data_IF_258182718048
#
_entry.id   IF_258182718048
#
_cell.length_a   1.000
_cell.length_b   1.000
_cell.length_c   1.000
_cell.angle_alpha   90.00
_cell.angle_beta   90.00
_cell.angle_gamma   90.00
#
_symmetry.space_group_name_H-M   'P 1'
#
loop_
_entity.id
_entity.type
_entity.pdbx_description
1 polymer ?
#
# COMPACT_ATOMS: atom_id res chain seq x y z
N UNK A 1 -3.36 -23.56 5.15
CA UNK A 1 -1.71 -23.41 4.79
C UNK A 1 -1.21 -23.10 5.97
N UNK A 2 -0.28 -23.08 6.74
CA UNK A 2 0.64 -23.25 7.75
C UNK A 2 1.80 -22.20 7.34
N UNK A 3 2.18 -20.91 7.85
CA UNK A 3 3.21 -20.20 7.55
C UNK A 3 4.60 -21.23 8.39
N UNK A 4 5.65 -21.21 8.03
CA UNK A 4 7.08 -21.60 8.89
C UNK A 4 7.69 -20.33 8.44
N UNK A 5 7.79 -19.42 9.91
CA UNK A 5 8.25 -18.24 9.10
C UNK A 5 7.44 -17.57 8.21
N UNK A 6 8.52 -16.62 6.92
CA UNK A 6 8.11 -16.81 5.31
C UNK A 6 8.05 -17.94 4.51
N UNK A 7 7.33 -18.66 4.53
CA UNK A 7 7.59 -19.92 4.28
C UNK A 7 6.12 -20.46 4.15
N UNK A 8 5.18 -20.36 3.26
CA UNK A 8 3.94 -20.82 3.31
C UNK A 8 4.11 -22.57 2.89
N UNK A 9 3.33 -23.42 3.97
CA UNK A 9 3.38 -24.58 3.50
C UNK A 9 1.39 -25.27 3.65
N UNK A 10 1.64 -26.58 2.92
CA UNK A 10 0.62 -26.58 2.95
C UNK A 10 0.25 -28.41 3.92
N UNK A 11 -0.73 -28.08 4.62
CA UNK A 11 -0.74 -29.15 6.16
C UNK A 11 -2.28 -29.47 5.83
N UNK A 12 -1.99 -30.94 5.86
CA UNK A 12 -3.10 -31.94 6.72
C UNK A 12 -4.18 -31.63 7.47
N UNK A 13 -4.79 -31.19 7.87
CA UNK A 13 -6.06 -31.12 9.03
C UNK A 13 -6.53 -32.25 10.19
N UNK A 14 -5.83 -33.56 9.52
CA UNK A 14 -6.35 -34.53 9.60
C UNK A 14 -4.77 -35.37 10.72
N UNK A 15 -3.84 -34.93 10.60
CA UNK A 15 -2.66 -34.97 11.31
C UNK A 15 -1.99 -34.00 12.44
N UNK A 16 -3.60 -34.01 13.28
CA UNK A 16 -3.00 -33.47 14.47
C UNK A 16 -3.10 -31.59 14.38
N UNK A 17 -3.26 -31.23 13.28
CA UNK A 17 -3.13 -29.89 13.32
C UNK A 17 -4.09 -28.81 13.55
N UNK A 18 -4.39 -27.94 14.66
CA UNK A 18 -5.47 -27.38 14.95
C UNK A 18 -5.65 -25.96 14.05
N UNK A 19 -7.30 -26.11 13.80
CA UNK A 19 -7.35 -24.88 13.10
C UNK A 19 -6.71 -23.17 13.42
N UNK A 20 -6.58 -23.20 14.03
CA UNK A 20 -5.72 -21.88 15.02
C UNK A 20 -4.40 -21.77 14.63
N UNK A 21 -3.85 -22.78 13.80
CA UNK A 21 -2.34 -22.76 13.20
C UNK A 21 -2.42 -22.50 11.79
N UNK A 22 -3.26 -22.39 11.53
CA UNK A 22 -3.63 -21.99 9.77
C UNK A 22 -3.67 -20.56 9.48
N UNK A 23 -3.15 -20.32 8.47
CA UNK A 23 -2.73 -18.83 8.20
C UNK A 23 -4.13 -18.15 7.54
N UNK A 24 -4.79 -16.77 8.58
CA UNK A 24 -5.74 -16.25 8.02
C UNK A 24 -5.06 -15.08 7.53
N UNK A 25 -5.56 -14.91 6.23
CA UNK A 25 -5.72 -14.02 5.25
C UNK A 25 -6.29 -12.38 5.52
N UNK A 26 -5.03 -11.55 5.92
CA UNK A 26 -5.89 -9.95 5.87
C UNK A 26 -5.43 -9.42 4.93
N UNK A 27 -6.33 -8.64 4.14
CA UNK A 27 -5.85 -7.64 2.61
C UNK A 27 -5.62 -6.42 3.67
N UNK A 28 -5.70 -6.05 4.59
CA UNK A 28 -4.76 -4.70 5.01
C UNK A 28 -3.03 -4.69 5.37
N UNK A 29 -2.72 -5.66 5.43
CA UNK A 29 -1.70 -6.40 5.75
C UNK A 29 -0.51 -6.83 4.72
N UNK A 30 0.19 -5.86 4.11
CA UNK A 30 1.12 -5.79 3.06
C UNK A 30 1.72 -6.47 2.74
N UNK A 31 2.65 -7.38 4.46
CA UNK A 31 3.60 -8.82 3.69
C UNK A 31 2.46 -9.86 3.70
N UNK A 32 1.98 -9.96 3.99
CA UNK A 32 0.69 -11.36 3.81
C UNK A 32 0.26 -11.07 2.34
N UNK A 33 -0.04 -10.10 1.81
CA UNK A 33 -0.02 -9.98 0.21
C UNK A 33 1.04 -10.05 -0.69
N UNK A 34 2.29 -9.25 0.06
CA UNK A 34 2.94 -9.82 -0.73
C UNK A 34 3.79 -11.58 -0.92
N UNK A 35 3.54 -12.34 0.47
CA UNK A 35 3.51 -13.86 -0.02
C UNK A 35 2.36 -14.05 -0.61
N UNK A 36 1.24 -13.98 -1.17
CA UNK A 36 0.37 -14.42 -1.35
C UNK A 36 0.77 -14.12 -3.23
N UNK A 37 1.11 -13.29 -3.60
CA UNK A 37 2.00 -12.81 -5.14
C UNK A 37 3.03 -13.67 -5.50
N UNK A 38 3.58 -14.07 -4.43
CA UNK A 38 4.91 -15.21 -4.73
C UNK A 38 4.14 -16.24 -5.14
N UNK A 39 3.22 -16.82 -5.10
CA UNK A 39 2.75 -18.33 -4.78
C UNK A 39 1.96 -18.29 -6.45
N UNK A 40 2.99 -18.19 -7.31
CA UNK A 40 2.81 -18.56 -8.96
C UNK A 40 3.66 -19.78 -9.52
N UNK A 41 4.16 -20.86 -9.02
CA UNK A 41 4.50 -21.97 -9.32
C UNK A 41 3.99 -22.84 -9.70
N UNK A 42 4.56 -23.40 -11.12
CA UNK A 42 3.77 -24.20 -12.36
C UNK A 42 2.75 -24.92 -11.12
N UNK A 43 1.53 -25.67 -11.21
CA UNK A 43 0.78 -26.44 -11.05
C UNK A 43 1.37 -27.84 -11.38
N UNK A 44 2.26 -28.19 -12.41
CA UNK A 44 2.53 -29.33 -13.02
C UNK A 44 3.93 -30.10 -11.90
N UNK A 45 4.54 -29.24 -11.09
CA UNK A 45 5.64 -29.02 -10.18
C UNK A 45 5.08 -29.52 -8.83
N UNK A 46 5.66 -30.79 -8.71
CA UNK A 46 5.27 -31.48 -7.24
C UNK A 46 5.62 -30.49 -6.41
N UNK A 47 5.11 -30.31 -4.82
CA UNK A 47 5.43 -29.62 -3.83
C UNK A 47 4.53 -27.89 -4.60
N UNK A 48 3.89 -27.68 -5.41
CA UNK A 48 3.35 -26.73 -5.69
C UNK A 48 2.59 -26.33 -4.51
N UNK A 49 1.85 -24.74 -4.41
CA UNK A 49 1.39 -24.76 -3.52
C UNK A 49 -0.25 -23.79 -4.57
N UNK A 50 -1.32 -24.22 -3.64
CA UNK A 50 -2.86 -23.47 -4.50
C UNK A 50 -2.44 -21.89 -5.41
N UNK A 51 -2.85 -22.04 -6.00
CA UNK A 51 -3.35 -20.47 -6.69
C UNK A 51 -3.93 -19.69 -6.06
N UNK A 52 -3.67 -18.19 -5.57
CA UNK A 52 -4.31 -17.64 -4.97
C UNK A 52 -5.10 -16.88 -5.76
N UNK A 53 -6.15 -16.55 -5.21
CA UNK A 53 -7.27 -15.79 -5.98
C UNK A 53 -8.10 -14.82 -5.66
N UNK A 54 -8.70 -13.37 -5.53
CA UNK A 54 -9.08 -12.26 -5.08
C UNK A 54 -8.83 -11.12 -4.61
N UNK A 55 -8.74 -10.36 -3.32
CA UNK A 55 -8.38 -9.38 -2.98
C UNK A 55 -7.11 -9.28 -2.05
N UNK A 56 -5.72 -9.52 -2.83
CA UNK A 56 -4.62 -9.75 -1.83
C UNK A 56 -4.25 -8.37 -1.04
N UNK A 57 -4.39 -7.02 -1.63
CA UNK A 57 -4.33 -6.22 -0.62
C UNK A 57 -5.10 -4.93 -1.63
N UNK A 58 -6.09 -4.16 -0.22
CA UNK A 58 -6.24 -3.19 -0.05
C UNK A 58 -6.23 -1.71 0.80
N UNK A 59 -5.92 -1.05 0.67
CA UNK A 59 -5.83 -0.10 1.60
C UNK A 59 -6.03 1.55 1.00
N UNK A 60 -6.72 2.41 2.00
CA UNK A 60 -7.23 3.76 1.76
C UNK A 60 -5.80 4.65 1.46
N UNK A 61 -5.86 5.11 0.60
CA UNK A 61 -4.67 6.04 0.10
C UNK A 61 -5.86 7.32 -0.42
N UNK A 62 -5.02 8.58 0.33
CA UNK A 62 -5.87 9.66 -0.03
C UNK A 62 -5.57 9.99 -1.63
N UNK A 63 -6.37 10.13 -2.73
CA UNK A 63 -5.88 10.31 -4.14
C UNK A 63 -5.19 11.52 -3.87
N UNK A 64 -4.52 11.68 -5.38
CA UNK A 64 -3.14 12.75 -5.53
C UNK A 64 -4.26 13.75 -5.38
N UNK A 65 -5.18 14.09 -6.25
CA UNK A 65 -6.32 15.30 -6.60
C UNK A 65 -6.54 15.94 -5.43
N UNK A 66 -7.16 15.21 -4.60
CA UNK A 66 -7.40 15.86 -2.74
C UNK A 66 -6.41 16.19 -2.05
N UNK A 67 -5.17 15.17 -2.50
CA UNK A 67 -4.15 16.13 -1.56
C UNK A 67 -3.72 17.44 -2.33
N UNK A 68 -3.58 17.52 -3.29
CA UNK A 68 -3.00 18.75 -4.20
C UNK A 68 -3.94 19.75 -3.82
N UNK A 69 -5.36 19.32 -3.95
CA UNK A 69 -6.32 20.64 -3.35
C UNK A 69 -6.38 20.78 -2.28
N UNK A 70 -6.08 20.30 -1.39
CA UNK A 70 -5.73 20.49 -0.12
C UNK A 70 -4.51 21.66 0.12
N UNK A 71 -3.48 21.14 -0.30
CA UNK A 71 -2.09 22.03 -0.50
C UNK A 71 -2.88 23.35 -0.99
N UNK A 72 -3.37 23.35 -2.09
CA UNK A 72 -3.67 25.28 -2.48
C UNK A 72 -4.52 25.69 -1.66
N UNK A 73 -5.59 24.90 -0.90
CA UNK A 73 -6.56 25.22 0.01
C UNK A 73 -5.85 25.84 1.32
N UNK A 74 -4.42 25.01 1.65
CA UNK A 74 -3.57 25.92 2.51
C UNK A 74 -2.89 27.08 2.23
N UNK A 75 -2.71 26.87 0.73
CA UNK A 75 -1.78 28.15 0.60
C UNK A 75 -2.82 29.58 0.44
N UNK A 76 -3.32 29.53 -0.31
CA UNK A 76 -4.85 30.25 0.43
C UNK A 76 -5.25 31.24 0.99
N UNK A 77 -5.48 29.89 1.91
CA UNK A 77 -5.72 30.21 3.60
C UNK A 77 -5.00 31.18 4.28
N UNK A 78 -3.12 30.39 4.15
CA UNK A 78 -2.56 31.16 5.13
C UNK A 78 -1.76 32.23 4.19
N UNK A 79 -1.98 32.80 3.21
CA UNK A 79 -1.45 34.27 2.64
C UNK A 79 -2.33 34.87 1.24
N UNK A 80 -2.94 35.51 1.17
CA UNK A 80 -3.99 36.30 0.09
C UNK A 80 -2.89 35.78 -1.15
N UNK A 81 -3.16 35.55 -2.12
CA UNK A 81 -2.07 35.73 -3.46
C UNK A 81 -2.11 36.78 -3.78
N UNK A 82 -0.84 37.92 -4.24
CA UNK A 82 -0.86 39.29 -4.69
C UNK A 82 0.35 38.99 -5.80
N UNK A 83 -0.78 38.69 -6.92
CA UNK A 83 0.41 38.98 -8.39
C UNK A 83 1.74 39.35 -8.49
N UNK A 84 1.05 41.13 -7.60
CA UNK A 84 2.35 42.43 -8.15
C UNK A 84 3.10 41.87 -7.37
N UNK A 85 3.22 41.71 -5.86
CA UNK A 85 4.09 41.29 -4.77
C UNK A 85 4.97 40.09 -5.19
N UNK A 86 4.52 39.26 -5.65
CA UNK A 86 5.07 37.58 -6.59
C UNK A 86 6.17 38.11 -7.33
N UNK A 87 5.66 39.00 -8.48
CA UNK A 87 5.93 39.22 -9.55
C UNK A 87 7.85 40.45 -9.16
N UNK A 88 7.30 41.28 -8.28
CA UNK A 88 8.35 42.56 -7.47
C UNK A 88 9.30 41.23 -7.12
N UNK A 89 9.23 40.37 -6.37
CA UNK A 89 9.58 39.70 -5.65
C UNK A 89 10.34 40.47 -4.26
N UNK A 90 11.09 40.01 -3.25
CA UNK A 90 11.12 40.33 -1.86
C UNK A 90 12.52 41.54 -1.55
N UNK A 91 13.45 41.72 -3.53
CA UNK A 91 14.41 42.10 -3.39
C UNK A 91 14.24 42.94 -4.47
N UNK A 92 14.26 44.49 -3.93
CA UNK A 92 14.22 45.50 -4.93
C UNK A 92 14.59 46.58 -4.59
N UNK A 93 15.47 47.69 -5.38
CA UNK A 93 15.81 48.55 -5.36
C UNK A 93 15.37 49.51 -6.33
N UNK A 94 15.22 51.04 -5.70
CA UNK A 94 14.67 52.22 -6.17
C UNK A 94 15.90 52.57 -6.56
N UNK A 95 16.06 53.13 -8.33
CA UNK A 95 17.20 54.13 -8.59
C UNK A 95 16.46 55.42 -8.82
N UNK A 96 17.10 56.24 -8.14
CA UNK A 96 16.39 57.81 -8.26
C UNK A 96 17.75 58.72 -9.13
#
# INVERSE_FOLDING_TARGET
IKLDGFTPKVVDLNNGHSINDLWVHDEKDIYKAQILTRIFDDPKLEGHLPRPFGVFYQNDRPCYEEQMKLQLENAIAAKPADLDKLLRGREVWTIA
#
